data_IF_630684669508
#
_entry.id   IF_630684669508
#
_cell.length_a   1.000
_cell.length_b   1.000
_cell.length_c   1.000
_cell.angle_alpha   90.00
_cell.angle_beta   90.00
_cell.angle_gamma   90.00
#
_symmetry.space_group_name_H-M   'P 1'
#
loop_
_entity.id
_entity.type
_entity.pdbx_description
1 polymer ?
#
# COMPACT_ATOMS: atom_id res chain seq x y z
N UNK A 1 1.39 0.91 8.63
CA UNK A 1 -0.14 1.33 8.58
C UNK A 1 -0.87 1.74 7.62
N UNK A 2 -1.42 0.76 7.04
CA UNK A 2 -2.15 1.86 5.67
C UNK A 2 -2.95 2.35 5.88
N UNK A 3 -3.21 2.48 7.14
CA UNK A 3 -4.86 3.26 8.10
C UNK A 3 -4.08 4.06 8.94
N UNK A 4 -4.65 5.21 9.35
CA UNK A 4 -3.84 5.50 10.75
C UNK A 4 -5.66 6.45 11.25
N UNK A 5 -5.70 6.47 12.94
CA UNK A 5 -6.89 7.49 12.90
C UNK A 5 -6.80 8.67 12.32
N UNK A 6 -8.07 9.07 11.91
CA UNK A 6 -8.54 10.22 10.97
C UNK A 6 -8.00 11.26 12.06
N UNK A 7 -7.99 11.56 13.22
CA UNK A 7 -7.69 12.34 14.59
C UNK A 7 -6.37 12.73 15.02
N UNK A 8 -5.35 11.79 15.02
CA UNK A 8 -3.97 11.18 15.12
C UNK A 8 -3.31 11.45 13.71
N UNK A 9 -2.38 12.48 13.66
CA UNK A 9 -1.13 11.85 12.94
C UNK A 9 -0.39 10.92 12.95
N UNK A 10 0.30 10.16 11.81
CA UNK A 10 0.67 8.91 11.93
C UNK A 10 2.09 9.74 12.99
N UNK A 11 2.72 8.19 13.31
CA UNK A 11 4.14 9.34 14.55
C UNK A 11 5.55 8.90 13.03
N UNK A 12 5.92 10.59 13.13
CA UNK A 12 6.71 11.08 12.52
C UNK A 12 7.98 10.46 12.52
N UNK A 13 8.54 9.78 11.54
CA UNK A 13 9.81 9.28 11.17
C UNK A 13 9.96 7.54 11.12
N UNK A 14 8.79 6.89 11.20
CA UNK A 14 8.85 5.66 10.76
C UNK A 14 7.57 5.29 9.63
N UNK A 15 8.42 4.13 8.89
CA UNK A 15 8.28 3.46 8.02
C UNK A 15 6.18 3.08 8.51
N UNK A 16 5.27 2.82 7.87
CA UNK A 16 4.38 2.00 7.85
C UNK A 16 4.62 0.66 7.89
N UNK A 17 3.81 0.25 8.88
CA UNK A 17 3.95 -1.45 8.87
C UNK A 17 3.15 -1.99 7.61
N UNK A 18 3.68 -2.85 7.20
CA UNK A 18 3.69 -3.55 5.64
C UNK A 18 2.61 -4.58 6.48
N UNK A 19 0.96 -4.28 5.95
CA UNK A 19 0.06 -4.75 6.38
C UNK A 19 0.14 -6.08 5.20
N UNK A 20 -0.24 -7.10 5.67
CA UNK A 20 -0.77 -8.47 4.88
C UNK A 20 -1.82 -8.23 3.88
N UNK A 21 -1.55 -8.72 2.47
CA UNK A 21 -2.99 -8.74 1.65
C UNK A 21 -4.03 -9.30 2.35
N UNK A 22 -4.98 -8.40 1.67
CA UNK A 22 -6.27 -9.71 1.69
C UNK A 22 -6.56 -10.60 1.10
N UNK A 23 -6.10 -10.70 -0.30
CA UNK A 23 -5.96 -11.60 -0.95
C UNK A 23 -4.44 -11.56 -2.01
N UNK A 24 -3.86 -12.88 -2.25
CA UNK A 24 -2.70 -13.31 -2.75
C UNK A 24 -2.82 -14.26 -3.42
N UNK A 25 -2.53 -14.05 -4.91
CA UNK A 25 -2.95 -15.10 -6.30
C UNK A 25 -1.48 -14.69 -6.78
N UNK A 26 -1.35 -16.32 -7.91
CA UNK A 26 -0.35 -15.84 -9.15
C UNK A 26 -1.31 -16.27 -10.38
N UNK A 27 -0.43 -15.40 -11.74
CA UNK A 27 -1.04 -15.58 -12.97
C UNK A 27 -0.21 -14.84 -13.60
N UNK A 28 0.17 -16.19 -14.67
CA UNK A 28 1.30 -15.95 -15.86
C UNK A 28 2.83 -15.46 -15.07
N UNK A 29 3.36 -16.57 -14.59
CA UNK A 29 4.52 -15.91 -13.10
C UNK A 29 4.48 -14.65 -12.99
N UNK A 30 3.36 -14.06 -12.23
CA UNK A 30 3.34 -12.23 -11.78
C UNK A 30 2.25 -12.73 -10.57
N UNK A 31 3.18 -12.03 -9.11
CA UNK A 31 2.44 -12.17 -8.08
C UNK A 31 1.54 -11.26 -7.95
N UNK A 32 0.31 -11.35 -7.83
CA UNK A 32 -0.84 -10.50 -7.39
C UNK A 32 -1.09 -10.64 -5.69
N UNK A 33 -1.06 -9.38 -5.40
CA UNK A 33 -1.48 -8.73 -3.82
C UNK A 33 -2.43 -7.88 -3.82
N UNK A 34 -3.26 -7.87 -3.20
CA UNK A 34 -4.81 -6.84 -2.90
C UNK A 34 -5.20 -6.70 -1.80
N UNK A 35 -5.22 -5.61 -1.34
CA UNK A 35 -5.31 -4.71 -0.26
C UNK A 35 -6.87 -3.72 -0.45
N UNK A 36 -7.92 -4.20 0.24
CA UNK A 36 -9.04 -3.42 0.62
C UNK A 36 -8.99 -2.41 1.57
N UNK A 37 -9.24 -1.17 0.89
CA UNK A 37 -8.85 -0.22 1.90
C UNK A 37 -10.18 0.75 2.28
N UNK A 38 -10.10 1.78 2.63
CA UNK A 38 -11.39 2.39 2.91
C UNK A 38 -12.64 1.65 2.97
N UNK A 39 -12.68 -0.20 3.66
CA UNK A 39 -13.85 -0.18 3.42
C UNK A 39 -15.60 0.13 4.59
N UNK A 40 -15.36 0.44 5.60
CA UNK A 40 -15.80 1.13 6.54
C UNK A 40 -15.95 2.15 7.26
N UNK A 41 -14.89 2.48 7.29
CA UNK A 41 -14.39 3.30 8.69
C UNK A 41 -14.05 4.94 8.33
N UNK A 42 -14.77 5.98 8.38
CA UNK A 42 -14.69 7.70 8.23
C UNK A 42 -13.73 7.96 9.36
N UNK A 43 -13.45 7.30 10.57
CA UNK A 43 -12.21 7.29 11.60
C UNK A 43 -11.30 7.14 11.38
N UNK A 44 -10.36 5.98 9.96
CA UNK A 44 -9.71 6.15 9.86
C UNK A 44 -9.36 6.82 8.05
N UNK A 45 -7.62 7.52 7.88
CA UNK A 45 -7.40 8.12 6.51
C UNK A 45 -6.06 6.50 6.39
N UNK A 46 -6.27 6.59 5.30
CA UNK A 46 -5.43 5.71 4.39
C UNK A 46 -3.48 6.42 3.58
N UNK A 47 -2.99 5.63 3.95
CA UNK A 47 -1.60 6.38 3.23
C UNK A 47 -0.37 5.17 3.03
N UNK A 48 0.26 5.73 1.71
CA UNK A 48 1.47 4.30 1.29
C UNK A 48 2.12 4.95 1.12
N UNK A 49 3.80 4.15 1.76
CA UNK A 49 5.09 5.04 1.60
C UNK A 49 5.93 4.08 0.32
N UNK A 50 5.67 5.36 -0.39
CA UNK A 50 6.44 4.66 -1.66
C UNK A 50 8.35 4.85 -1.60
N UNK A 51 8.82 3.89 -1.73
CA UNK A 51 10.45 4.18 -1.78
C UNK A 51 10.93 4.74 -2.77
N UNK A 52 12.27 5.65 -3.07
CA UNK A 52 12.40 5.98 -4.21
C UNK A 52 14.02 4.79 -3.67
N UNK A 53 13.79 4.47 -5.46
CA UNK A 53 14.91 2.99 -5.86
C UNK A 53 15.91 3.51 -5.55
N UNK A 54 16.84 2.71 -4.82
CA UNK A 54 18.31 2.81 -4.70
C UNK A 54 18.22 3.78 -3.14
N UNK A 55 17.36 4.05 -2.40
CA UNK A 55 17.47 5.00 -1.13
C UNK A 55 16.70 4.75 -0.07
N UNK A 56 16.89 5.07 1.23
CA UNK A 56 15.88 5.08 2.25
C UNK A 56 14.67 6.03 2.15
N UNK A 57 14.33 6.79 0.86
CA UNK A 57 13.36 7.75 1.05
C UNK A 57 12.55 7.19 0.51
N UNK A 58 11.02 8.03 1.79
CA UNK A 58 9.69 7.46 1.40
C UNK A 58 9.36 8.51 0.46
N UNK A 59 8.52 8.78 -0.23
CA UNK A 59 6.92 9.53 -0.61
C UNK A 59 5.83 8.83 -0.06
N UNK A 60 5.53 9.41 1.21
CA UNK A 60 3.80 9.33 1.88
C UNK A 60 3.07 9.90 1.13
N UNK A 61 1.71 9.15 0.46
CA UNK A 61 0.77 9.87 -0.42
C UNK A 61 -0.37 8.89 0.19
N UNK A 62 -1.29 10.28 0.89
CA UNK A 62 -2.94 9.67 0.98
C UNK A 62 -3.78 9.36 0.01
N UNK A 63 -4.31 8.22 0.31
CA UNK A 63 -5.05 7.90 -0.44
C UNK A 63 -6.72 7.88 -0.36
N UNK A 64 -7.17 9.43 -0.57
CA UNK A 64 -8.59 9.55 -0.42
C UNK A 64 -9.41 8.87 -1.58
N UNK A 65 -10.78 8.43 -0.82
CA UNK A 65 -11.44 7.74 -1.54
C UNK A 65 -10.87 6.49 -2.63
N UNK A 66 -10.03 5.90 -2.60
CA UNK A 66 -9.57 4.38 -3.23
C UNK A 66 -10.28 3.54 -2.14
N UNK A 67 -10.40 2.99 -3.10
CA UNK A 67 -11.11 1.39 -2.32
C UNK A 67 -10.67 0.13 -2.39
N UNK A 68 -9.58 0.15 -2.93
CA UNK A 68 -7.87 -1.70 -3.46
C UNK A 68 -7.52 -0.82 -3.84
N UNK A 69 -5.89 -1.19 -3.29
CA UNK A 69 -4.27 -1.34 -4.18
C UNK A 69 -4.13 -2.72 -4.36
N UNK A 70 -3.67 -3.26 -5.31
CA UNK A 70 -3.04 -4.21 -6.31
C UNK A 70 -1.39 -3.74 -6.79
N UNK A 71 -0.93 -4.51 -5.94
CA UNK A 71 0.61 -4.96 -6.56
C UNK A 71 0.58 -5.89 -7.12
N UNK A 72 1.53 -5.81 -8.82
CA UNK A 72 1.54 -7.06 -9.52
C UNK A 72 2.90 -6.92 -9.35
N UNK A 73 3.92 -8.20 -9.01
CA UNK A 73 5.57 -8.34 -8.96
C UNK A 73 5.54 -9.11 -10.12
N UNK A 74 5.71 -8.78 -11.34
CA UNK A 74 7.00 -9.92 -12.11
C UNK A 74 8.35 -10.70 -11.53
N UNK A 75 8.01 -11.62 -11.03
CA UNK A 75 9.08 -12.47 -10.36
C UNK A 75 10.17 -12.57 -11.55
N UNK A 76 10.15 -13.33 -12.95
CA UNK A 76 11.28 -12.87 -13.61
C UNK A 76 12.20 -11.53 -13.27
N UNK A 77 10.96 -9.97 -13.89
CA UNK A 77 11.85 -8.95 -14.03
C UNK A 77 11.94 -8.16 -12.74
N UNK A 78 11.35 -8.91 -11.83
CA UNK A 78 11.63 -8.15 -10.14
C UNK A 78 10.67 -6.63 -10.45
N UNK A 79 9.65 -6.82 -11.67
CA UNK A 79 9.09 -5.47 -11.73
C UNK A 79 8.63 -5.67 -10.78
N UNK A 80 7.99 -4.07 -9.54
CA UNK A 80 6.98 -4.24 -8.86
C UNK A 80 5.82 -2.91 -9.53
N UNK A 81 4.60 -3.15 -10.59
CA UNK A 81 3.42 -2.43 -10.53
C UNK A 81 2.18 -2.40 -9.39
N UNK A 82 1.83 -0.96 -8.69
CA UNK A 82 1.32 -0.95 -7.86
C UNK A 82 0.39 -0.29 -8.38
N UNK A 83 -1.04 -0.05 -8.02
CA UNK A 83 -2.06 0.43 -8.65
C UNK A 83 -3.46 0.20 -7.49
N UNK A 84 -4.18 1.47 -7.09
CA UNK A 84 -4.94 2.02 -6.49
C UNK A 84 -5.96 2.60 -7.45
N UNK A 85 -6.97 2.03 -6.83
CA UNK A 85 -8.59 2.63 -7.35
C UNK A 85 -9.88 2.66 -6.17
#
# INVERSE_FOLDING_TARGET
MLSYPADQPPAAGEALPILAPDKEWTRNGTLHQRWDINFDAPEYLFQVDCLYAGTERYLRMALPGVKQCVAAIAQQTKIVSFQCK
#
